data_IF_465676516002
#
_entry.id   IF_465676516002
#
_cell.length_a   1.000
_cell.length_b   1.000
_cell.length_c   1.000
_cell.angle_alpha   90.00
_cell.angle_beta   90.00
_cell.angle_gamma   90.00
#
_symmetry.space_group_name_H-M   'P 1'
#
loop_
_entity.id
_entity.type
_entity.pdbx_description
1 polymer ?
#
# COMPACT_ATOMS: atom_id res chain seq x y z
N UNK A 1 -10.80 4.02 -14.47
CA UNK A 1 -9.76 3.23 -14.06
C UNK A 1 -9.37 2.48 -14.43
N UNK A 2 -7.98 2.21 -15.66
CA UNK A 2 -7.79 0.82 -16.64
C UNK A 2 -7.20 -0.34 -15.95
N UNK A 3 -7.70 -1.82 -16.22
CA UNK A 3 -6.52 -2.47 -16.09
C UNK A 3 -5.27 -2.80 -15.90
N UNK A 4 -4.80 -2.21 -16.99
CA UNK A 4 -3.49 -1.69 -17.45
C UNK A 4 -2.76 -1.10 -16.43
N UNK A 5 -3.46 -0.15 -15.83
CA UNK A 5 -2.47 0.77 -14.94
C UNK A 5 -2.25 0.53 -13.36
N UNK A 6 -3.49 -0.62 -13.12
CA UNK A 6 -3.45 -1.50 -12.08
C UNK A 6 -2.09 -2.47 -12.30
N UNK A 7 -2.12 -3.17 -13.43
CA UNK A 7 -0.88 -3.73 -13.60
C UNK A 7 0.49 -3.49 -13.18
N UNK A 8 0.56 -2.40 -13.69
CA UNK A 8 2.14 -1.23 -14.01
C UNK A 8 2.03 -0.74 -12.42
N UNK A 9 1.29 -0.15 -11.87
CA UNK A 9 1.11 0.31 -10.39
C UNK A 9 1.41 -1.46 -9.53
N UNK A 10 0.79 -2.36 -9.54
CA UNK A 10 1.16 -3.58 -9.04
C UNK A 10 2.95 -4.14 -9.67
N UNK A 11 3.29 -4.05 -10.72
CA UNK A 11 4.47 -5.00 -10.82
C UNK A 11 5.21 -3.44 -10.30
N UNK A 12 5.31 -2.52 -10.00
CA UNK A 12 6.22 -1.79 -9.13
C UNK A 12 5.93 -1.95 -7.58
N UNK A 13 5.34 -2.84 -7.30
CA UNK A 13 4.87 -3.05 -5.99
C UNK A 13 5.47 -4.44 -5.52
N UNK A 14 5.52 -5.75 -6.48
CA UNK A 14 5.47 -6.97 -6.56
C UNK A 14 5.32 -7.16 -7.59
N UNK A 15 5.25 -8.91 -7.92
CA UNK A 15 4.28 -9.88 -8.85
C UNK A 15 3.12 -9.92 -8.88
N UNK A 16 2.39 -8.70 -9.77
CA UNK A 16 0.83 -9.15 -9.75
C UNK A 16 0.42 -10.38 -10.61
N UNK A 17 -0.03 -10.75 -9.51
CA UNK A 17 -0.87 -12.04 -9.53
C UNK A 17 -2.74 -12.36 -10.16
N UNK A 18 -3.33 -11.27 -10.22
CA UNK A 18 -4.36 -11.13 -10.61
C UNK A 18 -5.03 -9.70 -10.67
N UNK A 19 -5.95 -9.48 -11.67
CA UNK A 19 -6.52 -8.02 -11.65
C UNK A 19 -7.44 -7.90 -12.04
N UNK A 20 -8.43 -6.93 -10.48
CA UNK A 20 -10.02 -7.66 -10.97
C UNK A 20 -10.83 -6.87 -12.40
N UNK A 21 -11.04 -7.86 -13.07
CA UNK A 21 -11.50 -7.38 -14.25
C UNK A 21 -13.56 -7.14 -14.19
N UNK A 22 -13.86 -6.03 -13.93
CA UNK A 22 -15.07 -5.21 -14.47
C UNK A 22 -15.73 -6.34 -15.08
N UNK A 23 -17.17 -7.32 -14.25
CA UNK A 23 -17.75 -8.12 -15.27
C UNK A 23 -19.34 -7.41 -15.76
N UNK A 24 -19.16 -5.91 -15.08
CA UNK A 24 -20.86 -5.37 -15.47
C UNK A 24 -19.89 -3.80 -15.32
N UNK A 25 -20.43 -3.02 -16.48
CA UNK A 25 -20.55 -2.06 -16.67
C UNK A 25 -20.74 -0.58 -15.75
N UNK A 26 -22.01 -1.22 -15.45
CA UNK A 26 -22.80 -0.54 -14.01
C UNK A 26 -22.22 -0.07 -13.12
N UNK A 27 -21.22 -1.07 -12.34
CA UNK A 27 -20.29 -0.22 -11.01
C UNK A 27 -19.43 0.83 -11.54
N UNK A 28 -19.39 1.70 -11.55
CA UNK A 28 -18.64 3.35 -11.07
C UNK A 28 -18.16 2.50 -9.99
N UNK A 29 -17.37 1.82 -9.72
CA UNK A 29 -16.44 1.88 -8.47
C UNK A 29 -15.35 2.62 -9.10
N UNK A 30 -14.62 3.75 -8.27
CA UNK A 30 -13.68 4.74 -7.70
C UNK A 30 -12.66 3.89 -7.76
N UNK A 31 -12.42 2.78 -7.82
CA UNK A 31 -11.12 1.59 -7.38
C UNK A 31 -11.02 0.75 -7.99
N UNK A 32 -9.82 -0.14 -8.14
CA UNK A 32 -9.27 -1.25 -8.25
C UNK A 32 -8.69 -2.30 -7.79
N UNK A 33 -9.14 -3.49 -7.60
CA UNK A 33 -8.41 -4.03 -6.57
C UNK A 33 -7.26 -5.32 -7.83
N UNK A 34 -5.94 -5.33 -7.04
CA UNK A 34 -5.13 -6.22 -7.86
C UNK A 34 -4.73 -7.44 -6.43
N UNK A 35 -4.34 -8.68 -7.14
CA UNK A 35 -3.55 -9.20 -5.96
C UNK A 35 -2.38 -9.07 -6.30
N UNK A 36 -1.28 -8.94 -5.42
CA UNK A 36 0.29 -8.62 -5.75
C UNK A 36 0.75 -9.59 -4.70
N UNK A 37 2.31 -10.45 -4.95
CA UNK A 37 2.74 -10.87 -4.11
C UNK A 37 4.13 -9.69 -3.79
N UNK A 38 3.52 -9.96 -2.38
CA UNK A 38 4.66 -8.42 -1.77
C UNK A 38 5.64 -9.03 -0.97
N UNK A 39 7.18 -8.41 -1.03
CA UNK A 39 7.92 -8.65 -0.42
C UNK A 39 7.79 -8.41 1.00
N UNK A 40 7.31 -9.45 2.22
CA UNK A 40 7.14 -9.03 3.40
C UNK A 40 7.90 -8.18 4.29
N UNK A 41 9.22 -8.19 3.88
CA UNK A 41 10.18 -7.47 4.27
C UNK A 41 10.30 -6.10 4.16
N UNK A 42 9.53 -5.71 3.19
CA UNK A 42 9.83 -4.35 2.65
C UNK A 42 8.44 -3.71 3.40
N UNK A 43 8.71 -2.01 3.48
CA UNK A 43 7.21 -1.65 4.46
C UNK A 43 6.58 -1.30 2.86
N UNK A 44 5.27 -1.47 3.31
CA UNK A 44 3.96 -1.55 2.60
C UNK A 44 3.61 -0.06 1.76
N UNK A 45 3.31 0.54 0.72
CA UNK A 45 3.18 1.35 0.09
C UNK A 45 2.24 2.15 0.55
N UNK A 46 1.85 3.26 0.69
CA UNK A 46 0.63 4.31 1.22
C UNK A 46 -0.32 4.61 0.15
N UNK A 47 0.21 5.11 -0.72
CA UNK A 47 0.12 5.81 -2.20
C UNK A 47 1.31 6.14 -3.31
N UNK A 48 0.94 5.91 -4.82
CA UNK A 48 1.72 6.54 -5.59
C UNK A 48 1.34 8.20 -5.88
N UNK A 49 1.69 8.87 -7.10
CA UNK A 49 1.64 9.50 -7.89
C UNK A 49 1.50 9.07 -9.39
N UNK A 50 0.34 8.96 -9.93
CA UNK A 50 -0.29 8.50 -11.55
C UNK A 50 -0.14 9.78 -11.94
N UNK A 51 0.39 9.70 -13.65
CA UNK A 51 -0.48 10.43 -14.56
C UNK A 51 -1.73 10.20 -15.00
N UNK A 52 -2.07 10.97 -15.32
CA UNK A 52 -3.68 11.37 -15.74
C UNK A 52 -3.32 11.42 -17.26
N UNK A 53 -4.43 11.24 -17.85
CA UNK A 53 -4.69 11.77 -19.31
C UNK A 53 -4.45 12.91 -19.55
N UNK A 54 -4.55 14.03 -18.47
CA UNK A 54 -5.15 15.26 -18.30
C UNK A 54 -3.18 16.04 -18.19
N UNK A 55 -2.73 14.84 -18.24
CA UNK A 55 -1.18 15.46 -18.32
C UNK A 55 -0.39 15.39 -16.86
N UNK A 56 -1.42 15.98 -15.62
CA UNK A 56 -1.15 16.34 -14.56
C UNK A 56 -1.38 15.03 -13.10
N UNK A 57 -0.23 15.12 -12.29
CA UNK A 57 -0.24 13.95 -11.24
C UNK A 57 -1.13 14.19 -10.46
N UNK A 58 -1.75 12.47 -10.51
CA UNK A 58 -3.28 12.70 -9.38
C UNK A 58 -2.34 11.80 -8.30
N UNK A 59 -2.98 12.12 -6.84
CA UNK A 59 -2.33 11.16 -5.58
C UNK A 59 -3.21 10.14 -5.54
N UNK A 60 -2.91 8.26 -5.84
CA UNK A 60 -3.29 7.46 -5.35
C UNK A 60 -2.98 7.10 -4.14
N UNK A 61 -4.57 6.82 -3.19
CA UNK A 61 -4.24 6.31 -1.86
C UNK A 61 -4.49 4.50 -1.99
N UNK A 62 -3.39 4.13 -1.81
CA UNK A 62 -3.65 2.54 -1.64
C UNK A 62 -4.27 1.82 -0.63
N UNK A 63 -5.43 1.11 -0.67
CA UNK A 63 -5.66 0.24 0.92
C UNK A 63 -5.00 -1.52 0.06
N UNK A 64 -5.01 -1.82 1.18
CA UNK A 64 -4.82 -3.33 1.55
C UNK A 64 -5.78 -4.25 2.43
N UNK A 65 -6.30 -4.85 1.96
CA UNK A 65 -7.36 -6.33 2.35
C UNK A 65 -6.52 -7.40 2.88
N UNK A 66 -7.41 -8.21 3.71
CA UNK A 66 -6.57 -9.55 4.28
C UNK A 66 -5.31 -9.46 4.99
N UNK A 67 -5.02 -8.33 5.73
CA UNK A 67 -3.18 -8.47 5.66
C UNK A 67 -2.86 -9.43 6.85
N UNK A 68 -1.77 -9.51 7.16
CA UNK A 68 -1.30 -10.43 8.44
C UNK A 68 -0.92 -9.20 9.81
N UNK A 69 -0.42 -9.85 11.01
CA UNK A 69 0.20 -8.60 11.64
C UNK A 69 1.15 -7.92 10.99
N UNK A 70 0.51 -6.50 10.68
CA UNK A 70 1.41 -5.13 10.32
C UNK A 70 1.88 -4.25 11.25
N UNK A 71 3.01 -3.85 11.07
CA UNK A 71 3.90 -2.56 12.07
C UNK A 71 3.64 -1.34 11.76
N UNK A 72 2.43 -0.57 12.31
CA UNK A 72 2.19 0.68 12.07
C UNK A 72 2.92 1.98 11.91
N UNK A 73 3.85 1.36 13.00
CA UNK A 73 5.67 2.51 13.21
C UNK A 73 6.18 2.07 11.40
N UNK A 74 6.89 1.13 11.19
CA UNK A 74 7.85 0.84 10.49
C UNK A 74 7.32 0.28 8.89
N UNK A 75 5.86 0.08 8.53
CA UNK A 75 5.43 -0.39 7.62
C UNK A 75 5.26 -2.10 7.22
N UNK A 76 6.32 -2.46 8.11
CA UNK A 76 6.82 -3.84 7.58
C UNK A 76 5.34 -4.92 8.08
N UNK A 77 5.16 -6.24 7.45
CA UNK A 77 4.48 -7.28 7.89
C UNK A 77 5.40 -8.31 9.14
N UNK A 78 4.47 -8.97 9.14
CA UNK A 78 5.02 -10.09 10.59
C UNK A 78 5.58 -9.56 11.75
N UNK A 79 5.45 -8.33 12.32
CA UNK A 79 5.07 -8.15 13.48
C UNK A 79 4.22 -6.37 13.81
N UNK A 80 3.97 -6.18 15.49
CA UNK A 80 3.06 -5.17 15.60
C UNK A 80 4.62 -4.10 16.30
N UNK A 81 3.74 -2.88 16.80
CA UNK A 81 4.70 -2.15 17.18
C UNK A 81 5.67 -2.53 17.98
N UNK A 82 4.90 -2.92 19.00
CA UNK A 82 5.33 -3.65 20.43
C UNK A 82 6.69 -4.31 19.96
N UNK A 83 6.95 -5.28 19.22
CA UNK A 83 8.58 -6.12 18.01
C UNK A 83 8.60 -5.44 17.44
N UNK A 84 8.67 -4.55 17.43
CA UNK A 84 9.44 -3.46 16.39
C UNK A 84 10.76 -2.77 16.52
N UNK A 85 12.19 -3.21 16.21
CA UNK A 85 12.96 -3.06 16.89
C UNK A 85 13.58 -1.24 16.40
N UNK A 86 12.78 -0.95 15.22
CA UNK A 86 12.84 0.81 14.75
C UNK A 86 12.16 1.51 15.74
N UNK A 87 10.79 1.09 16.06
CA UNK A 87 10.01 1.71 17.32
C UNK A 87 10.84 1.81 18.36
N UNK A 88 11.55 0.59 19.55
CA UNK A 88 11.93 0.64 20.60
C UNK A 88 13.13 1.43 20.37
N UNK A 89 14.11 1.39 19.25
CA UNK A 89 15.32 2.38 19.42
C UNK A 89 14.94 3.92 19.20
N UNK A 90 13.78 3.98 18.58
CA UNK A 90 13.17 5.41 18.59
C UNK A 90 12.62 6.03 19.75
N UNK A 91 12.02 4.76 20.59
CA UNK A 91 11.10 5.02 21.88
C UNK A 91 12.16 5.83 22.84
N UNK A 92 13.22 5.50 22.93
CA UNK A 92 14.48 6.09 23.52
C UNK A 92 14.96 7.30 23.30
N UNK A 93 14.21 8.03 21.81
CA UNK A 93 15.05 9.40 21.93
C UNK A 93 13.53 10.15 22.66
N UNK A 94 14.13 11.36 23.04
CA UNK A 94 12.76 12.73 23.96
C UNK A 94 12.15 13.10 22.39
N UNK A 95 12.00 12.58 21.47
CA UNK A 95 11.24 12.84 19.77
C UNK A 95 10.21 12.46 19.62
N UNK A 96 8.98 13.12 19.57
CA UNK A 96 7.87 12.44 19.18
C UNK A 96 7.69 11.14 18.19
N UNK A 97 7.15 9.93 18.91
CA UNK A 97 6.63 9.28 17.85
C UNK A 97 5.66 9.58 16.39
N UNK A 98 6.11 8.90 15.33
CA UNK A 98 5.43 9.45 14.39
C UNK A 98 4.74 7.94 13.36
N UNK A 99 3.16 7.55 13.68
CA UNK A 99 2.91 6.52 13.07
C UNK A 99 2.67 6.87 11.80
N UNK A 100 3.28 6.52 11.01
CA UNK A 100 3.20 6.54 9.50
C UNK A 100 1.90 5.73 8.67
N UNK A 101 1.66 5.01 9.00
CA UNK A 101 -0.08 4.40 8.97
C UNK A 101 -1.02 4.20 9.52
N UNK A 102 -1.19 5.25 10.30
CA UNK A 102 -2.33 4.96 11.70
C UNK A 102 -2.51 4.75 12.99
N UNK A 103 -3.07 5.01 13.78
CA UNK A 103 -3.07 4.20 14.91
C UNK A 103 -3.67 2.86 14.83
#
# INVERSE_FOLDING_TARGET
MSPNVATEVGNKMGVVEDVEQRRRIDDQKFFLRVRVALPISKPLWRGSFLLGSDGKRHWVKYKYERMPIFCHYCGVLGHDFRHCSTHFAASKKATPLNYQYGD
#
